data_IF_903990649809
#
_entry.id   IF_903990649809
#
_cell.length_a   1.000
_cell.length_b   1.000
_cell.length_c   1.000
_cell.angle_alpha   90.00
_cell.angle_beta   90.00
_cell.angle_gamma   90.00
#
_symmetry.space_group_name_H-M   'P 1'
#
loop_
_entity.id
_entity.type
_entity.pdbx_description
1 polymer ?
#
# COMPACT_ATOMS: atom_id res chain seq x y z
N UNK A 1 13.00 -5.67 2.22
CA UNK A 1 11.52 -5.87 1.99
C UNK A 1 11.34 -4.26 1.38
N UNK A 2 10.27 -3.96 0.53
CA UNK A 2 9.77 -2.88 -0.10
C UNK A 2 9.17 -2.21 0.78
N UNK A 3 9.12 -1.19 1.23
CA UNK A 3 8.41 0.29 2.12
C UNK A 3 7.09 0.66 1.67
N UNK A 4 5.76 0.18 2.25
CA UNK A 4 4.76 0.71 2.19
C UNK A 4 4.31 2.10 3.33
N UNK A 5 3.92 3.07 2.93
CA UNK A 5 4.08 4.26 3.41
C UNK A 5 1.82 4.54 3.51
N UNK A 6 1.78 4.50 4.64
CA UNK A 6 -0.05 4.64 5.15
C UNK A 6 -0.12 5.79 5.17
N UNK A 7 -1.63 6.23 5.20
CA UNK A 7 -1.89 7.22 5.62
C UNK A 7 -2.44 7.50 7.03
N UNK A 8 -2.28 9.00 7.91
CA UNK A 8 -2.39 8.53 9.12
C UNK A 8 -3.54 7.98 9.39
N UNK A 9 -4.70 8.43 8.86
CA UNK A 9 -5.75 7.53 9.17
C UNK A 9 -5.99 5.93 8.65
N UNK A 10 -5.14 5.05 7.59
CA UNK A 10 -5.25 4.02 8.27
C UNK A 10 -4.51 3.45 8.66
N UNK A 11 -3.72 3.94 9.07
CA UNK A 11 -2.00 3.79 10.21
C UNK A 11 -3.30 3.35 11.61
N UNK A 12 -3.85 4.62 11.85
CA UNK A 12 -4.66 4.60 13.37
C UNK A 12 -5.88 3.33 13.34
N UNK A 13 -6.17 2.92 12.29
CA UNK A 13 -7.27 2.12 12.09
C UNK A 13 -6.60 0.69 12.31
N UNK A 14 -5.46 0.55 11.15
CA UNK A 14 -4.83 -1.09 11.16
C UNK A 14 -3.56 -1.18 11.83
N UNK A 15 -2.91 -0.08 11.89
CA UNK A 15 -1.43 -0.53 12.91
C UNK A 15 -1.17 0.48 13.72
N UNK A 16 -1.85 0.55 14.63
CA UNK A 16 -1.87 1.78 15.99
C UNK A 16 -0.80 2.68 15.64
N UNK A 17 -0.70 3.35 14.51
CA UNK A 17 -0.49 4.76 14.20
C UNK A 17 0.95 4.39 13.57
N UNK A 18 1.03 3.50 12.77
CA UNK A 18 2.49 2.84 12.83
C UNK A 18 2.49 3.23 10.99
N UNK A 19 2.88 4.46 10.04
CA UNK A 19 2.72 4.78 9.02
C UNK A 19 3.72 4.30 7.73
N UNK A 20 4.86 3.68 8.27
CA UNK A 20 5.63 2.97 7.29
C UNK A 20 6.30 1.32 7.72
N UNK A 21 5.95 0.27 6.80
CA UNK A 21 5.76 -0.63 7.10
C UNK A 21 6.33 -1.39 5.99
N UNK A 22 7.61 -2.43 6.28
CA UNK A 22 8.37 -3.41 5.29
C UNK A 22 7.44 -4.40 5.03
N UNK A 23 7.49 -5.25 3.94
CA UNK A 23 6.46 -5.96 3.85
C UNK A 23 7.24 -6.98 2.56
N UNK A 24 6.84 -8.18 2.82
CA UNK A 24 7.98 -9.00 1.29
C UNK A 24 6.69 -8.73 -0.33
N UNK A 25 7.67 -9.06 -1.21
CA UNK A 25 6.50 -9.49 -2.30
C UNK A 25 7.29 -8.67 -3.22
N UNK A 26 6.77 -9.02 -4.76
CA UNK A 26 8.30 -8.45 -5.89
C UNK A 26 7.19 -7.55 -6.72
N UNK A 27 5.55 -7.76 -6.21
CA UNK A 27 4.61 -6.83 -6.83
C UNK A 27 3.36 -5.77 -6.23
N UNK A 28 2.96 -5.57 -6.48
CA UNK A 28 2.44 -4.79 -5.20
C UNK A 28 0.62 -5.68 -5.09
N UNK A 29 0.73 -6.23 -6.34
CA UNK A 29 -0.30 -7.68 -5.31
C UNK A 29 0.19 -8.53 -4.45
N UNK A 30 1.41 -8.60 -4.19
CA UNK A 30 1.52 -9.90 -3.37
C UNK A 30 2.14 -8.85 -2.08
N UNK A 31 2.73 -7.27 -1.88
CA UNK A 31 2.72 -6.68 -0.81
C UNK A 31 1.39 -6.33 -0.37
N UNK A 32 0.40 -6.43 -1.36
CA UNK A 32 -0.87 -5.99 -0.09
C UNK A 32 -1.76 -7.13 0.23
N UNK A 33 -1.10 -8.82 -0.09
CA UNK A 33 -1.60 -9.65 0.46
C UNK A 33 -0.47 -9.54 1.91
N UNK A 34 0.75 -9.54 1.39
CA UNK A 34 1.44 -9.72 2.87
C UNK A 34 1.00 -8.67 4.03
N UNK A 35 0.41 -7.78 3.90
CA UNK A 35 -0.44 -6.85 4.57
C UNK A 35 -1.32 -7.15 5.43
N UNK A 36 -2.26 -7.90 4.13
CA UNK A 36 -3.21 -7.83 4.90
C UNK A 36 -3.45 -9.65 5.76
N UNK A 37 -2.35 -10.11 5.99
CA UNK A 37 -1.70 -11.21 6.76
C UNK A 37 -1.21 -10.77 8.06
N UNK A 38 -1.08 -9.77 8.07
CA UNK A 38 -0.36 -8.95 9.36
C UNK A 38 -1.16 -8.08 10.02
N UNK A 39 -2.00 -7.17 8.83
CA UNK A 39 -2.97 -6.91 9.14
C UNK A 39 -4.21 -6.42 8.87
N UNK A 40 -5.32 -7.78 9.38
CA UNK A 40 -6.41 -8.09 8.56
C UNK A 40 -7.42 -7.35 8.06
N UNK A 41 -7.30 -6.80 6.75
CA UNK A 41 -8.52 -5.81 5.87
C UNK A 41 -7.51 -4.82 5.49
N UNK A 42 -6.38 -4.45 5.85
CA UNK A 42 -5.61 -3.27 5.52
C UNK A 42 -5.51 -3.67 3.94
N UNK A 43 -4.64 -4.76 3.31
CA UNK A 43 -4.63 -4.55 1.73
C UNK A 43 -5.83 -4.55 1.01
N UNK A 44 -7.55 -5.10 1.59
CA UNK A 44 -8.11 -5.46 0.94
C UNK A 44 -8.74 -4.16 0.50
N UNK A 45 -8.68 -2.89 1.65
CA UNK A 45 -8.98 -1.75 1.72
C UNK A 45 -8.13 -0.93 1.19
N UNK A 46 -7.02 -0.96 0.87
CA UNK A 46 -6.59 -0.38 0.19
C UNK A 46 -6.76 -0.51 -1.34
N UNK A 47 -6.91 -1.57 -1.83
CA UNK A 47 -6.91 -2.12 -3.01
C UNK A 47 -8.21 -1.32 -3.77
N UNK A 48 -9.45 -1.29 -2.85
CA UNK A 48 -10.91 -1.11 -3.00
C UNK A 48 -10.91 0.55 -2.77
N UNK A 49 -10.34 1.19 -2.04
CA UNK A 49 -10.47 2.41 -1.59
C UNK A 49 -9.12 3.18 -2.15
N UNK A 50 -8.26 3.12 -2.13
CA UNK A 50 -6.78 4.13 -2.34
C UNK A 50 -6.46 3.70 -3.40
N UNK A 51 -5.25 5.58 -3.35
CA UNK A 51 -4.60 5.17 -4.88
C UNK A 51 -3.11 4.40 -4.22
N UNK A 52 -2.20 4.21 -5.32
CA UNK A 52 -1.21 3.82 -5.09
C UNK A 52 0.07 4.18 -6.12
N UNK A 53 1.04 5.47 -5.22
CA UNK A 53 1.98 5.68 -6.16
C UNK A 53 3.14 4.61 -5.45
N UNK A 54 4.24 4.58 -7.03
CA UNK A 54 5.64 3.88 -6.63
C UNK A 54 6.46 4.91 -6.40
N UNK A 55 7.05 5.10 -5.76
CA UNK A 55 8.77 6.24 -5.99
C UNK A 55 8.07 7.83 -6.43
N UNK A 56 6.58 7.79 -5.95
CA UNK A 56 6.37 9.05 -6.38
C UNK A 56 5.41 9.23 -7.67
N UNK A 57 5.22 8.11 -8.27
CA UNK A 57 4.48 7.89 -9.31
C UNK A 57 3.21 6.83 -9.58
N UNK A 58 2.10 7.58 -9.71
CA UNK A 58 0.55 6.84 -9.53
C UNK A 58 0.68 6.30 -10.53
N UNK A 59 -0.19 4.81 -9.95
CA UNK A 59 -0.66 3.85 -11.25
C UNK A 59 -2.48 3.50 -11.11
N UNK A 60 -2.83 3.67 -12.04
CA UNK A 60 -4.44 3.14 -12.15
C UNK A 60 -4.69 2.12 -11.45
N UNK A 61 -3.45 0.90 -12.62
CA UNK A 61 -3.97 -0.30 -12.16
C UNK A 61 -2.41 -0.75 -11.56
N UNK A 62 -2.24 -0.56 -10.25
CA UNK A 62 -0.59 -0.78 -9.47
C UNK A 62 -0.51 -2.27 -8.97
N UNK A 63 -1.60 -3.57 -9.58
CA UNK A 63 -1.16 -4.54 -8.51
C UNK A 63 -0.33 -5.22 -9.46
N UNK A 64 -0.45 -5.43 -10.99
CA UNK A 64 0.70 -6.29 -11.64
C UNK A 64 2.17 -5.31 -11.81
N UNK A 65 2.61 -4.18 -11.14
CA UNK A 65 3.52 -3.25 -10.93
C UNK A 65 4.59 -4.19 -10.31
N UNK A 66 5.92 -4.47 -10.70
CA UNK A 66 7.05 -4.99 -9.77
C UNK A 66 7.89 -3.95 -9.07
N UNK A 67 8.42 -4.43 -8.00
CA UNK A 67 8.66 -3.47 -6.81
C UNK A 67 10.15 -4.18 -6.54
N UNK A 68 10.82 -3.78 -5.30
CA UNK A 68 11.83 -4.14 -4.94
C UNK A 68 12.17 -3.54 -3.81
N UNK A 69 13.26 -4.02 -3.30
CA UNK A 69 13.55 -3.79 -1.80
C UNK A 69 13.85 -2.13 -1.71
N UNK A 70 13.85 -1.14 -2.98
CA UNK A 70 14.45 0.26 -3.16
C UNK A 70 13.48 1.04 -3.55
N UNK A 71 12.71 -0.04 -3.66
CA UNK A 71 10.96 0.82 -4.16
C UNK A 71 10.22 1.40 -2.96
N UNK A 72 9.44 2.85 -2.83
CA UNK A 72 8.50 3.08 -1.70
C UNK A 72 7.45 3.00 -2.10
N UNK A 73 6.57 2.51 -1.70
CA UNK A 73 4.70 2.29 -2.48
C UNK A 73 4.05 2.92 -1.21
N UNK A 74 3.36 4.44 -1.83
CA UNK A 74 3.00 5.25 -1.08
C UNK A 74 1.16 5.04 -1.39
N UNK A 75 0.56 5.10 -0.32
CA UNK A 75 -0.96 4.50 -0.39
C UNK A 75 -1.43 6.19 0.05
N UNK A 76 -2.33 6.56 -1.01
CA UNK A 76 -3.23 8.07 -0.32
C UNK A 76 -4.93 7.26 -0.96
N UNK A 77 -5.55 8.61 -0.20
CA UNK A 77 -6.94 8.41 -1.05
C UNK A 77 -7.07 8.72 -2.45
N UNK A 78 -8.14 7.85 -2.69
CA UNK A 78 -8.20 8.53 -4.07
C UNK A 78 -8.76 9.99 -4.70
N UNK A 79 -7.99 10.17 -5.95
CA UNK A 79 -8.77 11.17 -6.38
C UNK A 79 -9.76 11.52 -7.12
N UNK A 80 -10.84 12.59 -6.75
CA UNK A 80 -11.76 12.58 -8.13
C UNK A 80 -12.71 11.64 -8.22
N UNK A 81 -13.27 10.84 -7.35
CA UNK A 81 -13.81 10.00 -7.54
C UNK A 81 -15.62 10.11 -7.80
N UNK A 82 -15.22 10.53 -8.76
CA UNK A 82 -16.72 11.26 -8.90
C UNK A 82 -18.05 10.80 -8.75
#
# INVERSE_FOLDING_TARGET
>A
MPRVVLTAGLAQVYTSGKTEIEVPGSNVRQLLKALDERYPGLGEQIRESMAIAIDGEIYQDAMFESVDDSNEIFIMPKIGGG
#
